data_IF_679972599834
#
_entry.id   IF_679972599834
#
_cell.length_a   1.000
_cell.length_b   1.000
_cell.length_c   1.000
_cell.angle_alpha   90.00
_cell.angle_beta   90.00
_cell.angle_gamma   90.00
#
_symmetry.space_group_name_H-M   'P 1'
#
loop_
_entity.id
_entity.type
_entity.pdbx_description
1 polymer ?
#
# COMPACT_ATOMS: atom_id res chain seq x y z
N UNK A 1 8.70 1.72 2.21
CA UNK A 1 7.28 1.49 2.76
C UNK A 1 7.09 2.86 1.04
N UNK A 2 5.73 2.96 0.82
CA UNK A 2 4.96 3.75 0.06
C UNK A 2 4.27 5.51 0.72
N UNK A 3 4.68 5.80 0.58
CA UNK A 3 4.41 7.50 1.10
C UNK A 3 3.46 8.46 -0.15
N UNK A 4 3.43 7.85 -1.24
CA UNK A 4 2.45 8.77 -2.40
C UNK A 4 1.36 7.52 -2.09
N UNK A 5 0.11 8.98 -2.93
CA UNK A 5 -1.49 7.70 -3.06
C UNK A 5 -1.49 7.87 -4.90
N UNK A 6 -0.67 8.17 -5.86
CA UNK A 6 -0.26 8.41 -7.07
C UNK A 6 -0.62 6.90 -7.68
N UNK A 7 -1.96 6.00 -8.06
CA UNK A 7 -1.47 4.78 -8.36
C UNK A 7 -1.10 4.21 -9.50
N UNK A 8 -0.22 5.00 -10.70
CA UNK A 8 0.74 5.12 -11.51
C UNK A 8 1.07 5.01 -11.06
N UNK A 9 2.40 5.17 -10.10
CA UNK A 9 3.15 5.20 -9.34
C UNK A 9 3.28 4.01 -8.13
N UNK A 10 2.52 4.02 -7.54
CA UNK A 10 2.76 3.25 -6.66
C UNK A 10 2.07 1.60 -7.00
N UNK A 11 1.38 1.54 -8.31
CA UNK A 11 0.62 -0.20 -8.79
C UNK A 11 2.26 -0.28 -9.22
N UNK A 12 2.49 0.10 -10.03
CA UNK A 12 3.87 -0.44 -10.87
C UNK A 12 5.37 -0.91 -9.82
N UNK A 13 5.36 0.15 -8.79
CA UNK A 13 6.55 -0.08 -7.76
C UNK A 13 5.87 -1.37 -7.18
N UNK A 14 4.85 -1.19 -6.17
CA UNK A 14 4.26 -2.49 -5.16
C UNK A 14 4.21 -3.72 -5.98
N UNK A 15 3.87 -3.88 -7.30
CA UNK A 15 3.64 -5.27 -8.02
C UNK A 15 4.96 -5.52 -8.11
N UNK A 16 6.47 -5.62 -8.63
CA UNK A 16 7.27 -5.64 -8.16
C UNK A 16 8.10 -5.86 -6.89
N UNK A 17 8.02 -5.20 -5.99
CA UNK A 17 8.20 -5.16 -4.42
C UNK A 17 7.70 -6.21 -3.71
N UNK A 18 6.33 -6.73 -4.13
CA UNK A 18 5.37 -7.76 -3.45
C UNK A 18 6.17 -9.08 -3.81
N UNK A 19 7.34 -8.94 -5.13
CA UNK A 19 7.48 -10.37 -5.64
C UNK A 19 9.35 -10.72 -4.82
N UNK A 20 9.60 -9.52 -4.74
CA UNK A 20 11.12 -9.45 -3.99
C UNK A 20 11.33 -9.92 -2.64
N UNK A 21 12.50 -10.88 -2.48
CA UNK A 21 12.91 -10.92 -0.98
C UNK A 21 13.15 -10.14 0.03
N UNK A 22 12.17 -8.90 0.32
CA UNK A 22 12.05 -7.72 0.94
C UNK A 22 11.66 -8.22 2.21
N UNK A 23 12.16 -7.43 3.69
CA UNK A 23 11.92 -8.29 4.88
C UNK A 23 9.82 -7.03 5.47
N UNK A 24 9.77 -5.87 5.02
CA UNK A 24 8.51 -5.20 4.60
C UNK A 24 8.28 -4.39 3.51
N UNK A 25 7.09 -4.35 3.58
CA UNK A 25 6.55 -3.55 2.62
C UNK A 25 5.25 -2.96 2.96
N UNK A 26 5.09 -1.55 3.08
CA UNK A 26 4.56 -0.67 4.07
C UNK A 26 3.81 0.03 3.08
N UNK A 27 2.53 0.95 2.96
CA UNK A 27 1.92 2.02 2.06
C UNK A 27 0.85 2.71 2.90
N UNK A 28 1.04 4.07 2.97
CA UNK A 28 0.07 4.91 3.94
C UNK A 28 -0.75 5.04 3.20
N UNK A 29 -2.21 5.72 3.76
CA UNK A 29 -3.05 6.49 3.15
C UNK A 29 -4.87 6.23 4.18
N UNK A 30 -5.29 5.84 3.41
CA UNK A 30 -6.92 6.40 4.29
C UNK A 30 -7.42 4.46 4.06
N UNK A 31 -8.41 4.44 4.76
CA UNK A 31 -9.18 3.17 4.46
C UNK A 31 -9.91 2.80 3.19
N UNK A 32 -10.20 3.47 2.88
CA UNK A 32 -10.87 3.74 0.93
C UNK A 32 -9.35 4.13 0.22
N UNK A 33 -8.57 4.58 0.26
CA UNK A 33 -7.02 4.55 -0.60
C UNK A 33 -6.78 3.51 -0.52
N UNK A 34 -6.41 2.29 0.79
CA UNK A 34 -6.06 1.25 0.78
C UNK A 34 -7.11 -0.21 0.36
N UNK A 35 -8.44 0.07 0.66
CA UNK A 35 -9.15 -1.02 -0.59
C UNK A 35 -8.97 -0.51 -2.13
N UNK A 36 -8.65 0.85 -2.47
CA UNK A 36 -8.75 1.20 -3.99
C UNK A 36 -6.88 0.42 -4.32
N UNK A 37 -6.44 1.02 -3.88
CA UNK A 37 -5.32 0.05 -4.03
C UNK A 37 -5.13 -1.20 -3.39
N UNK A 38 -5.58 -1.91 -3.02
CA UNK A 38 -5.47 -3.36 -2.94
C UNK A 38 -6.34 -4.08 -3.92
N UNK A 39 -7.97 -3.42 -4.82
CA UNK A 39 -8.26 -3.82 -5.76
C UNK A 39 -7.60 -3.53 -6.91
N UNK A 40 -7.24 -2.93 -7.41
CA UNK A 40 -5.64 -2.40 -8.59
C UNK A 40 -5.15 -3.53 -8.66
N UNK A 41 -4.19 -3.32 -7.58
CA UNK A 41 -3.06 -4.80 -7.11
C UNK A 41 -3.54 -6.06 -7.19
N UNK A 42 -5.09 -6.33 -7.15
CA UNK A 42 -5.45 -7.38 -7.82
C UNK A 42 -5.57 -8.07 -9.38
N UNK A 43 -6.52 -6.60 -10.10
CA UNK A 43 -6.12 -6.27 -11.18
C UNK A 43 -4.73 -6.26 -11.85
N UNK A 44 -3.86 -6.16 -11.29
CA UNK A 44 -2.51 -6.18 -11.65
C UNK A 44 -1.88 -7.55 -11.42
N UNK A 45 -2.71 -8.81 -11.31
CA UNK A 45 -2.37 -9.85 -11.18
C UNK A 45 -1.84 -10.52 -9.53
N UNK A 46 -1.76 -9.52 -8.59
CA UNK A 46 -1.23 -10.54 -7.35
C UNK A 46 -2.11 -10.80 -6.95
N UNK A 47 -1.95 -12.09 -5.99
CA UNK A 47 -2.52 -12.87 -5.44
C UNK A 47 -2.69 -12.93 -3.59
N UNK A 48 -3.53 -13.24 -2.93
CA UNK A 48 -4.12 -13.25 -1.46
C UNK A 48 -2.22 -12.96 -1.30
N UNK A 49 -1.45 -14.20 -1.62
CA UNK A 49 0.15 -14.59 -0.79
C UNK A 49 0.55 -13.17 -0.88
N UNK A 50 0.73 -12.42 -2.28
CA UNK A 50 1.56 -11.47 -2.28
C UNK A 50 0.83 -10.19 -1.60
N UNK A 51 -0.23 -10.00 -1.55
CA UNK A 51 -1.04 -8.98 -0.45
C UNK A 51 -0.80 -9.32 0.47
N UNK A 52 -0.57 -10.49 0.69
CA UNK A 52 -0.98 -10.61 2.67
C UNK A 52 0.21 -10.14 3.46
N UNK A 53 1.63 -9.69 2.36
CA UNK A 53 2.47 -9.01 2.71
C UNK A 53 2.73 -7.42 2.77
N UNK A 54 1.82 -7.19 2.46
CA UNK A 54 1.33 -5.52 2.17
C UNK A 54 1.10 -5.18 3.26
N UNK A 55 1.75 -4.33 4.17
CA UNK A 55 0.96 -3.97 5.69
C UNK A 55 0.55 -2.47 4.82
N UNK A 56 -0.75 -2.00 5.01
CA UNK A 56 -1.33 -1.13 4.68
C UNK A 56 -2.72 -0.85 5.20
N UNK A 57 -3.35 0.30 5.64
CA UNK A 57 -2.36 1.35 5.57
C UNK A 57 -1.59 1.65 7.03
N UNK A 58 -0.22 1.70 6.35
CA UNK A 58 0.49 2.03 7.53
C UNK A 58 0.48 3.44 8.30
N UNK A 59 0.34 3.34 9.26
CA UNK A 59 0.28 4.59 10.29
C UNK A 59 -0.88 4.69 11.52
N UNK A 60 -1.08 5.47 12.35
CA UNK A 60 -1.70 5.26 13.47
C UNK A 60 -2.75 5.63 12.91
N UNK A 61 -4.39 4.91 13.02
CA UNK A 61 -5.84 5.85 12.85
C UNK A 61 -6.03 6.79 14.11
N UNK A 62 -4.97 7.71 14.05
CA UNK A 62 -5.07 9.37 15.17
C UNK A 62 -6.21 9.81 14.43
N UNK A 63 -7.07 9.56 13.26
CA UNK A 63 -7.61 10.90 12.51
C UNK A 63 -7.32 11.99 12.15
N UNK A 64 -6.03 12.26 12.01
CA UNK A 64 -5.05 13.32 11.64
C UNK A 64 -5.67 14.07 10.74
N UNK A 65 -5.77 15.17 10.73
CA UNK A 65 -5.85 16.52 9.49
C UNK A 65 -4.48 16.85 9.14
N UNK A 66 -3.59 16.60 9.43
CA UNK A 66 -2.50 17.34 9.60
C UNK A 66 -1.29 16.66 9.16
N UNK A 67 -0.24 17.10 8.16
CA UNK A 67 0.96 15.92 7.88
C UNK A 67 1.90 15.75 9.03
N UNK A 68 1.93 16.39 9.75
CA UNK A 68 3.23 16.63 11.03
C UNK A 68 2.46 15.41 11.89
N UNK A 69 1.85 14.15 12.11
CA UNK A 69 1.34 13.24 12.99
C UNK A 69 1.55 11.95 12.52
N UNK A 70 2.58 11.66 11.16
CA UNK A 70 2.63 10.30 10.84
C UNK A 70 4.19 10.39 10.91
#
# INVERSE_FOLDING_TARGET
>A
CVLTHEARFDVPLLTEALRMPVAFIGAMGSRRTHEDRTRRLREAGLGDRELGRLRSPIGLDLGARTPEET
#
